data_IF_262095399630
#
_entry.id   IF_262095399630
#
_cell.length_a   1.000
_cell.length_b   1.000
_cell.length_c   1.000
_cell.angle_alpha   90.00
_cell.angle_beta   90.00
_cell.angle_gamma   90.00
#
_symmetry.space_group_name_H-M   'P 1'
#
loop_
_entity.id
_entity.type
_entity.pdbx_description
1 polymer ?
#
# COMPACT_ATOMS: atom_id res chain seq x y z
N UNK A 1 36.35 43.55 10.73
CA UNK A 1 36.16 42.54 11.05
C UNK A 1 34.77 42.10 11.59
N UNK A 2 33.92 43.21 11.40
CA UNK A 2 31.89 42.94 11.90
C UNK A 2 31.29 41.74 10.81
N UNK A 3 31.86 42.04 9.80
CA UNK A 3 30.65 40.61 8.55
C UNK A 3 31.36 39.23 8.75
N UNK A 4 32.07 38.53 9.77
CA UNK A 4 32.23 37.34 10.12
C UNK A 4 31.59 36.89 10.88
N UNK A 5 30.51 37.77 12.23
CA UNK A 5 29.96 36.86 13.37
C UNK A 5 28.63 37.01 12.71
N UNK A 6 28.02 38.30 11.61
CA UNK A 6 26.75 37.53 11.21
C UNK A 6 26.35 36.67 10.25
N UNK A 7 27.36 36.29 9.67
CA UNK A 7 27.49 34.68 8.99
C UNK A 7 27.46 33.38 9.54
N UNK A 8 28.22 33.32 10.46
CA UNK A 8 28.03 32.45 11.73
C UNK A 8 26.16 32.32 12.42
N UNK A 9 26.21 33.25 12.90
CA UNK A 9 24.65 33.09 13.83
C UNK A 9 23.60 32.76 12.72
N UNK A 10 23.62 33.80 11.31
CA UNK A 10 22.80 32.80 10.49
C UNK A 10 23.08 31.89 10.14
N UNK A 11 24.11 31.17 9.52
CA UNK A 11 24.20 29.21 9.01
C UNK A 11 23.88 28.43 10.51
N UNK A 12 24.05 29.05 11.67
CA UNK A 12 23.97 28.75 12.33
C UNK A 12 22.32 28.46 12.94
N UNK A 13 21.40 29.41 13.19
CA UNK A 13 20.47 29.51 12.60
C UNK A 13 19.56 29.23 11.89
N UNK A 14 20.16 28.71 10.50
CA UNK A 14 19.40 28.36 9.32
C UNK A 14 19.89 26.42 9.58
N UNK A 15 20.78 26.16 10.51
CA UNK A 15 21.05 24.65 10.19
C UNK A 15 20.28 24.43 11.77
N UNK A 16 19.98 24.85 12.71
CA UNK A 16 18.98 24.73 13.96
C UNK A 16 17.47 24.88 13.51
N UNK A 17 17.46 25.85 12.43
CA UNK A 17 15.87 25.53 11.84
C UNK A 17 15.64 24.27 11.18
N UNK A 18 16.69 23.77 9.89
CA UNK A 18 16.90 22.66 9.14
C UNK A 18 16.16 21.39 9.85
N UNK A 19 17.42 21.46 11.06
CA UNK A 19 17.28 20.49 11.89
C UNK A 19 16.01 20.02 12.77
N UNK A 20 15.09 21.14 13.14
CA UNK A 20 13.90 21.52 13.78
C UNK A 20 12.77 21.13 12.74
N UNK A 21 13.02 21.43 11.20
CA UNK A 21 11.58 20.86 10.16
C UNK A 21 12.09 19.81 9.53
N UNK A 22 13.99 18.83 10.02
CA UNK A 22 13.32 17.72 9.75
C UNK A 22 12.59 16.61 10.81
N UNK A 23 13.53 17.16 11.75
CA UNK A 23 12.74 16.66 12.91
C UNK A 23 11.16 16.19 13.30
N UNK A 24 10.53 17.40 13.32
CA UNK A 24 9.34 17.50 13.39
C UNK A 24 8.22 16.90 12.10
N UNK A 25 9.01 16.88 10.71
CA UNK A 25 8.08 15.80 9.71
C UNK A 25 8.61 14.43 10.29
N UNK A 26 9.33 14.07 10.61
CA UNK A 26 10.02 12.31 11.03
C UNK A 26 8.87 12.23 12.36
N UNK A 27 8.97 13.52 13.41
CA UNK A 27 7.95 12.88 14.29
C UNK A 27 6.20 12.73 13.66
N UNK A 28 5.85 13.22 12.72
CA UNK A 28 4.64 13.66 12.45
C UNK A 28 4.73 11.98 11.45
N UNK A 29 5.51 11.97 10.73
CA UNK A 29 5.69 10.37 10.09
C UNK A 29 5.50 8.89 10.93
N UNK A 30 6.33 9.40 12.35
CA UNK A 30 6.46 8.10 13.18
C UNK A 30 5.33 7.69 13.86
N UNK A 31 4.28 9.01 14.34
CA UNK A 31 3.34 8.79 14.82
C UNK A 31 1.58 8.64 14.28
N UNK A 32 1.74 9.11 12.48
CA UNK A 32 1.07 8.65 11.21
C UNK A 32 0.97 7.03 11.35
N UNK A 33 2.53 6.78 11.17
CA UNK A 33 2.60 5.34 11.09
C UNK A 33 1.88 4.46 12.04
N UNK A 34 2.28 4.78 13.28
CA UNK A 34 2.03 4.04 14.65
C UNK A 34 0.59 3.99 14.78
N UNK A 35 -0.16 5.14 14.68
CA UNK A 35 -1.87 4.70 14.38
C UNK A 35 -2.40 4.15 13.47
N UNK A 36 -1.78 4.04 12.03
CA UNK A 36 -2.31 3.51 10.97
C UNK A 36 -2.05 1.86 10.97
N UNK A 37 -1.13 1.60 11.89
CA UNK A 37 -0.37 0.35 12.39
C UNK A 37 -1.31 -0.45 13.56
N UNK A 38 -1.94 0.04 14.56
CA UNK A 38 -2.70 -0.15 15.62
C UNK A 38 -3.81 -0.12 15.02
N UNK A 39 -4.37 0.46 14.05
CA UNK A 39 -5.76 0.55 13.01
C UNK A 39 -6.07 -0.52 12.50
N UNK A 40 -5.07 -0.88 11.65
CA UNK A 40 -4.28 -2.29 11.18
C UNK A 40 -4.69 -3.31 11.78
N UNK A 41 -4.08 -3.09 13.00
CA UNK A 41 -4.18 -4.68 13.64
C UNK A 41 -5.40 -5.27 14.68
N UNK A 42 -6.05 -4.13 15.15
CA UNK A 42 -7.58 -3.77 15.21
C UNK A 42 -8.50 -4.60 14.48
N UNK A 43 -8.44 -4.41 12.94
CA UNK A 43 -9.27 -4.82 11.89
C UNK A 43 -8.62 -6.24 11.43
N UNK A 44 -7.78 -5.91 11.63
CA UNK A 44 -6.72 -7.90 11.54
C UNK A 44 -7.05 -8.70 12.70
N UNK A 45 -7.33 -8.67 14.02
CA UNK A 45 -7.98 -8.78 15.13
C UNK A 45 -8.98 -9.30 14.90
N UNK A 46 -10.06 -8.36 14.45
CA UNK A 46 -11.54 -8.12 14.10
C UNK A 46 -11.63 -9.75 13.34
N UNK A 47 -11.42 -9.57 11.96
CA UNK A 47 -11.28 -10.49 10.84
C UNK A 47 -10.93 -11.77 11.76
N UNK A 48 -9.46 -11.85 12.28
CA UNK A 48 -9.29 -13.45 12.85
C UNK A 48 -10.57 -13.89 14.02
N UNK A 49 -11.04 -13.04 14.79
CA UNK A 49 -12.03 -13.41 15.84
C UNK A 49 -13.62 -13.57 15.42
N UNK A 50 -13.83 -13.53 13.81
CA UNK A 50 -15.22 -13.91 14.28
C UNK A 50 -15.16 -14.55 12.25
N UNK A 51 -15.62 -16.20 12.76
CA UNK A 51 -15.88 -17.00 11.51
C UNK A 51 -16.29 -16.49 10.00
N UNK A 52 -17.79 -16.09 10.50
CA UNK A 52 -18.16 -15.64 8.97
C UNK A 52 -17.64 -14.52 8.28
N UNK A 53 -16.34 -13.85 8.97
CA UNK A 53 -15.41 -13.13 7.76
C UNK A 53 -14.68 -14.00 7.32
N UNK A 54 -14.15 -14.85 7.88
CA UNK A 54 -12.99 -15.75 7.39
C UNK A 54 -13.62 -16.96 6.09
N UNK A 55 -15.13 -16.45 5.99
CA UNK A 55 -15.73 -17.28 4.56
C UNK A 55 -15.33 -16.51 3.87
N UNK A 56 -15.98 -15.46 3.41
CA UNK A 56 -16.27 -14.36 2.23
C UNK A 56 -15.19 -13.96 2.19
N UNK A 57 -14.75 -14.27 0.84
CA UNK A 57 -13.67 -14.21 -0.65
C UNK A 57 -12.98 -12.71 0.00
N UNK A 58 -14.05 -11.60 0.03
CA UNK A 58 -13.87 -10.00 0.05
C UNK A 58 -13.15 -10.05 1.70
N UNK A 59 -13.75 -10.65 2.61
CA UNK A 59 -12.95 -10.29 3.62
C UNK A 59 -11.37 -10.78 4.13
N UNK A 60 -11.17 -11.76 3.22
CA UNK A 60 -10.06 -12.58 3.05
C UNK A 60 -8.77 -11.83 2.32
N UNK A 61 -9.30 -11.13 0.84
CA UNK A 61 -8.63 -9.92 0.89
C UNK A 61 -8.49 -9.01 1.41
N UNK A 62 -9.50 -8.22 1.96
CA UNK A 62 -9.51 -7.11 3.08
C UNK A 62 -8.05 -7.47 3.87
N UNK A 63 -8.23 -8.51 4.21
CA UNK A 63 -7.27 -8.96 5.44
C UNK A 63 -6.07 -8.94 4.93
N UNK A 64 -5.76 -9.98 3.67
CA UNK A 64 -4.31 -9.74 2.90
C UNK A 64 -4.12 -8.56 2.95
N UNK A 65 -4.39 -7.24 2.24
CA UNK A 65 -4.35 -6.14 1.94
C UNK A 65 -3.93 -5.56 3.19
N UNK A 66 -4.71 -5.39 4.44
CA UNK A 66 -4.08 -4.98 5.49
C UNK A 66 -2.53 -5.70 6.34
N UNK A 67 -2.52 -6.81 6.07
CA UNK A 67 -1.03 -7.34 6.11
C UNK A 67 -0.17 -6.76 5.32
N UNK A 68 0.02 -6.54 4.42
CA UNK A 68 1.12 -6.80 2.93
C UNK A 68 0.86 -4.82 3.73
N UNK A 69 -0.30 -4.21 4.09
CA UNK A 69 -0.04 -2.97 4.02
C UNK A 69 0.43 -2.42 5.12
N UNK A 70 0.47 -2.71 6.35
CA UNK A 70 0.58 -3.19 7.63
C UNK A 70 2.31 -3.33 7.45
N UNK A 71 2.93 -4.62 6.90
CA UNK A 71 4.33 -4.64 6.62
C UNK A 71 5.10 -4.16 5.79
N UNK A 72 4.60 -3.10 4.80
CA UNK A 72 5.28 -2.08 3.74
C UNK A 72 5.59 -0.93 4.61
N UNK A 73 4.50 -0.53 5.38
CA UNK A 73 4.67 1.18 6.26
C UNK A 73 5.78 0.08 7.54
N UNK A 74 5.85 -0.68 8.21
CA UNK A 74 6.78 -1.21 9.17
C UNK A 74 8.26 -1.21 8.29
N UNK A 75 8.12 -2.05 7.42
CA UNK A 75 9.37 -1.95 6.64
C UNK A 75 10.39 -0.55 6.09
N UNK A 76 9.08 0.01 5.32
CA UNK A 76 10.07 1.58 5.15
C UNK A 76 9.85 2.48 6.27
N UNK A 77 9.56 2.69 7.45
CA UNK A 77 9.48 3.00 8.30
C UNK A 77 11.15 2.60 9.13
N UNK A 78 11.18 1.54 8.82
CA UNK A 78 13.12 0.55 9.15
C UNK A 78 13.87 1.16 8.59
N UNK A 79 13.77 1.19 7.06
CA UNK A 79 14.61 1.77 6.06
C UNK A 79 14.79 3.54 6.43
N UNK A 80 13.55 3.77 6.61
CA UNK A 80 13.73 5.28 6.92
C UNK A 80 14.48 5.66 8.16
N UNK A 81 14.16 5.09 9.08
CA UNK A 81 15.38 5.25 10.17
C UNK A 81 16.54 4.43 10.18
N UNK A 82 16.82 3.80 9.16
CA UNK A 82 18.15 3.28 8.82
C UNK A 82 18.90 4.45 8.36
N UNK A 83 18.35 4.83 7.23
CA UNK A 83 19.28 6.31 6.51
C UNK A 83 19.21 7.45 7.17
N UNK A 84 17.77 7.34 7.93
CA UNK A 84 18.46 9.21 9.13
C UNK A 84 19.35 8.79 9.70
N UNK A 85 19.41 7.91 10.44
CA UNK A 85 20.67 7.26 11.86
C UNK A 85 22.06 6.88 10.89
N UNK A 86 21.92 7.08 9.34
CA UNK A 86 23.25 6.47 8.54
C UNK A 86 23.55 5.12 9.12
N UNK A 87 22.57 4.37 9.63
CA UNK A 87 23.15 3.01 9.79
C UNK A 87 23.33 2.05 9.02
N UNK A 88 24.48 1.30 8.82
CA UNK A 88 24.79 0.96 8.27
C UNK A 88 24.53 -0.79 7.96
N UNK A 89 24.25 -1.53 7.69
CA UNK A 89 23.52 -3.01 7.52
C UNK A 89 24.10 -4.09 6.68
N UNK A 90 24.57 -4.91 6.81
CA UNK A 90 25.07 -6.01 5.73
C UNK A 90 24.09 -6.09 4.41
N UNK A 91 25.17 -6.25 3.33
CA UNK A 91 24.53 -5.72 2.10
C UNK A 91 23.37 -6.78 1.41
N UNK A 92 23.85 -7.83 2.35
CA UNK A 92 22.57 -9.52 1.76
C UNK A 92 21.36 -9.13 2.71
N UNK A 93 21.62 -8.43 4.06
CA UNK A 93 20.46 -8.04 4.62
C UNK A 93 19.12 -6.66 4.30
N UNK A 94 20.08 -5.76 3.45
CA UNK A 94 19.57 -4.94 2.59
C UNK A 94 18.66 -5.22 1.77
N UNK A 95 19.20 -6.45 0.59
CA UNK A 95 18.51 -7.04 -0.69
C UNK A 95 17.40 -7.42 -0.15
N UNK A 96 17.60 -8.10 0.86
CA UNK A 96 16.77 -9.11 1.57
C UNK A 96 15.36 -8.15 1.90
N UNK A 97 15.68 -6.81 2.67
CA UNK A 97 14.85 -6.00 2.62
C UNK A 97 14.05 -5.23 1.59
N UNK A 98 14.61 -4.78 0.46
CA UNK A 98 14.72 -4.40 -0.74
C UNK A 98 13.73 -5.20 -1.22
N UNK A 99 13.83 -6.87 -1.66
CA UNK A 99 13.04 -7.47 -2.51
C UNK A 99 11.99 -7.50 -1.86
N UNK A 100 11.48 -7.88 -0.61
CA UNK A 100 10.41 -7.78 0.29
C UNK A 100 9.75 -6.59 -0.15
N UNK A 101 10.35 -5.24 0.05
CA UNK A 101 9.39 -4.01 0.31
C UNK A 101 9.12 -3.77 -1.50
N UNK A 102 9.76 -4.29 -2.33
CA UNK A 102 9.33 -4.30 -3.89
C UNK A 102 8.05 -5.47 -4.03
N UNK A 103 8.38 -6.31 -3.53
CA UNK A 103 7.24 -7.40 -3.79
C UNK A 103 6.08 -6.80 -2.78
N UNK A 104 5.90 -6.24 -2.03
CA UNK A 104 4.77 -6.02 -1.18
C UNK A 104 4.35 -4.81 -2.17
N UNK A 105 5.24 -3.70 -2.31
CA UNK A 105 4.65 -2.43 -3.26
C UNK A 105 3.54 -3.18 -4.79
N UNK A 106 4.14 -3.68 -4.95
CA UNK A 106 3.19 -4.15 -6.43
C UNK A 106 2.21 -5.17 -5.90
N UNK A 107 1.62 -6.02 -4.62
CA UNK A 107 1.33 -6.98 -4.08
C UNK A 107 -0.21 -6.03 -3.65
N UNK A 108 0.23 -5.12 -3.06
CA UNK A 108 -1.04 -3.83 -3.06
C UNK A 108 -1.87 -3.72 -4.05
N UNK A 109 -1.42 -2.93 -5.24
CA UNK A 109 -2.16 -2.35 -6.01
C UNK A 109 -3.03 -4.04 -6.91
N UNK A 110 -2.80 -5.13 -7.50
CA UNK A 110 -2.65 -6.15 -7.16
C UNK A 110 -4.00 -6.95 -6.98
N UNK A 111 -3.66 -6.83 -5.13
CA UNK A 111 -4.88 -7.71 -4.28
C UNK A 111 -5.92 -6.46 -4.61
N UNK A 112 -5.96 -5.17 -4.87
CA UNK A 112 -6.98 -4.25 -4.80
C UNK A 112 -7.67 -4.29 -5.95
N UNK A 113 -7.02 -4.88 -7.34
CA UNK A 113 -7.64 -5.03 -8.42
C UNK A 113 -8.19 -6.77 -8.14
N UNK A 114 -7.48 -7.24 -7.87
CA UNK A 114 -8.35 -8.43 -7.07
C UNK A 114 -9.90 -8.42 -6.35
N UNK A 115 -10.00 -7.56 -5.69
CA UNK A 115 -10.95 -7.38 -4.85
C UNK A 115 -12.11 -6.21 -6.06
N UNK A 116 -11.50 -5.71 -6.55
CA UNK A 116 -12.75 -5.56 -8.05
C UNK A 116 -13.09 -6.31 -8.72
N UNK A 117 -12.41 -7.27 -9.14
CA UNK A 117 -13.08 -8.30 -9.98
C UNK A 117 -13.35 -9.45 -9.36
N UNK A 118 -13.20 -9.26 -7.95
CA UNK A 118 -14.51 -10.21 -7.18
C UNK A 118 -16.05 -9.92 -7.28
N UNK A 119 -15.48 -8.56 -6.88
CA UNK A 119 -16.69 -7.41 -6.16
C UNK A 119 -17.67 -7.48 -8.05
N UNK A 120 -17.23 -7.39 -9.06
CA UNK A 120 -17.90 -7.65 -10.45
C UNK A 120 -18.12 -8.81 -10.91
N UNK A 121 -17.59 -9.87 -10.37
CA UNK A 121 -17.86 -11.22 -10.63
C UNK A 121 -19.11 -11.65 -9.92
N UNK A 122 -19.54 -11.42 -8.75
CA UNK A 122 -20.55 -11.37 -7.76
C UNK A 122 -21.51 -11.00 -8.65
N UNK A 123 -21.14 -9.28 -8.96
CA UNK A 123 -22.67 -8.58 -9.42
C UNK A 123 -23.34 -9.78 -11.27
N UNK A 124 -22.21 -9.55 -11.78
CA UNK A 124 -22.08 -9.84 -12.92
C UNK A 124 -22.39 -11.37 -13.79
N UNK A 125 -22.16 -12.54 -12.23
CA UNK A 125 -22.55 -14.00 -12.53
C UNK A 125 -22.50 -14.74 -11.28
N UNK A 126 -23.76 -14.24 -10.39
CA UNK A 126 -23.48 -14.81 -8.98
C UNK A 126 -23.57 -16.01 -8.86
N UNK A 127 -24.10 -17.51 -9.77
CA UNK A 127 -23.99 -18.59 -9.69
C UNK A 127 -22.56 -18.58 -10.20
N UNK A 128 -21.65 -18.77 -10.70
CA UNK A 128 -20.44 -19.08 -10.95
C UNK A 128 -19.64 -18.61 -9.75
N UNK A 129 -19.57 -17.06 -9.53
CA UNK A 129 -19.55 -16.56 -8.30
C UNK A 129 -19.22 -17.52 -6.46
N UNK A 130 -20.78 -18.19 -6.17
CA UNK A 130 -21.21 -19.02 -5.06
C UNK A 130 -19.87 -20.28 -5.56
N UNK A 131 -19.64 -20.79 -6.33
CA UNK A 131 -18.76 -22.30 -6.73
C UNK A 131 -17.28 -21.72 -6.77
N UNK A 132 -17.04 -20.63 -6.88
CA UNK A 132 -15.50 -20.09 -7.12
C UNK A 132 -15.28 -19.33 -5.61
N UNK A 133 -15.77 -18.51 -5.24
CA UNK A 133 -15.98 -18.38 -3.83
C UNK A 133 -15.36 -18.91 -2.68
N UNK A 134 -16.34 -20.12 -3.01
CA UNK A 134 -15.79 -21.05 -1.68
C UNK A 134 -15.04 -22.00 -1.50
N UNK A 135 -14.66 -22.27 -2.68
CA UNK A 135 -13.62 -22.55 -3.00
C UNK A 135 -11.83 -22.38 -2.69
N UNK A 136 -11.86 -23.00 -1.11
CA UNK A 136 -10.14 -22.78 -0.87
C UNK A 136 -9.18 -23.30 -1.92
N UNK A 137 -9.30 -23.89 -3.04
CA UNK A 137 -8.32 -24.12 -3.64
C UNK A 137 -7.89 -22.58 -5.12
N UNK A 138 -9.19 -22.48 -5.16
CA UNK A 138 -8.87 -20.90 -6.16
C UNK A 138 -9.12 -20.01 -5.42
N UNK A 139 -9.08 -19.87 -4.31
CA UNK A 139 -8.58 -18.76 -3.27
C UNK A 139 -6.88 -18.86 -2.82
N UNK A 140 -6.85 -20.19 -3.04
CA UNK A 140 -5.28 -20.46 -3.35
C UNK A 140 -4.24 -19.91 -4.17
N UNK A 141 -4.79 -20.21 -5.53
CA UNK A 141 -3.92 -20.37 -6.61
C UNK A 141 -4.76 -18.95 -6.86
N UNK A 142 -5.90 -17.36 -6.62
CA UNK A 142 -5.73 -16.45 -6.48
C UNK A 142 -3.98 -16.08 -5.84
N UNK A 143 -4.19 -16.15 -4.65
CA UNK A 143 -3.15 -15.63 -3.71
C UNK A 143 -1.82 -15.98 -4.55
N UNK A 144 -1.62 -17.29 -5.09
CA UNK A 144 -0.43 -17.61 -5.21
C UNK A 144 -0.32 -16.95 -6.90
N UNK A 145 -0.99 -16.53 -7.82
CA UNK A 145 -0.97 -15.73 -9.27
C UNK A 145 -0.71 -14.19 -8.59
N UNK A 146 -1.20 -13.79 -7.12
CA UNK A 146 -0.82 -12.20 -7.21
C UNK A 146 0.47 -12.12 -6.43
N UNK A 147 1.10 -12.83 -5.64
CA UNK A 147 2.03 -12.59 -5.11
C UNK A 147 3.03 -13.23 -6.24
N UNK A 148 3.12 -14.28 -7.03
CA UNK A 148 3.78 -14.64 -8.40
C UNK A 148 4.23 -13.47 -9.11
N UNK A 149 3.02 -12.85 -9.51
CA UNK A 149 2.85 -11.15 -10.62
C UNK A 149 3.71 -10.40 -9.70
N UNK A 150 3.20 -10.04 -8.55
CA UNK A 150 4.12 -9.43 -7.32
C UNK A 150 5.76 -9.04 -7.84
N UNK A 151 5.88 -10.24 -7.56
CA UNK A 151 7.61 -10.47 -7.27
C UNK A 151 8.27 -10.55 -8.52
N UNK A 152 7.99 -10.19 -9.56
CA UNK A 152 8.68 -10.31 -11.21
C UNK A 152 9.28 -8.87 -11.00
N UNK A 153 8.97 -7.76 -10.36
CA UNK A 153 10.08 -6.69 -10.53
C UNK A 153 11.09 -7.02 -9.60
N UNK A 154 11.09 -7.80 -8.12
CA UNK A 154 11.71 -7.71 -7.56
C UNK A 154 12.96 -8.95 -7.66
N UNK A 155 12.47 -9.81 -8.00
CA UNK A 155 13.14 -11.25 -8.92
C UNK A 155 14.33 -10.41 -10.00
N UNK A 156 13.47 -9.88 -10.96
CA UNK A 156 14.60 -9.13 -12.07
C UNK A 156 15.31 -8.15 -11.17
N UNK A 157 15.14 -7.45 -10.58
CA UNK A 157 16.13 -6.90 -9.92
C UNK A 157 16.97 -7.48 -8.95
N UNK A 158 16.62 -8.13 -8.36
CA UNK A 158 17.38 -9.34 -7.55
C UNK A 158 18.41 -10.05 -8.76
N UNK A 159 17.93 -10.61 -9.68
CA UNK A 159 18.89 -11.17 -10.54
C UNK A 159 19.95 -10.29 -11.52
N UNK A 160 19.19 -8.86 -11.71
CA UNK A 160 20.33 -7.70 -12.52
C UNK A 160 21.43 -7.31 -11.32
N UNK A 161 20.94 -7.53 -10.75
CA UNK A 161 22.06 -6.80 -9.14
C UNK A 161 23.35 -8.05 -9.12
N UNK A 162 23.09 -9.33 -9.11
CA UNK A 162 23.40 -10.50 -8.86
C UNK A 162 24.53 -10.60 -10.08
N UNK A 163 23.74 -10.29 -11.55
CA UNK A 163 24.93 -10.78 -12.63
C UNK A 163 25.78 -9.53 -12.40
N UNK A 164 26.19 -8.22 -12.57
CA UNK A 164 26.99 -7.28 -12.47
C UNK A 164 27.76 -6.67 -10.83
N UNK A 165 27.18 -7.54 -9.87
CA UNK A 165 28.14 -7.49 -8.61
C UNK A 165 29.42 -7.93 -8.72
N UNK A 166 30.68 -6.90 -8.15
CA UNK A 166 32.10 -7.23 -7.75
C UNK A 166 32.21 -8.50 -6.45
N UNK A 167 32.88 -9.23 -6.79
CA UNK A 167 33.52 -10.17 -5.75
C UNK A 167 33.25 -9.41 -4.01
N UNK A 168 32.94 -10.12 -3.42
CA UNK A 168 32.69 -9.61 -1.61
C UNK A 168 31.83 -8.85 -1.63
N UNK A 169 31.27 -8.31 -2.74
CA UNK A 169 30.70 -6.85 -2.40
C UNK A 169 28.67 -7.35 -1.51
N UNK A 170 28.40 -8.67 -1.61
CA UNK A 170 27.53 -9.08 -0.67
C UNK A 170 27.78 -8.89 0.98
N UNK A 171 29.01 -9.15 1.46
CA UNK A 171 29.50 -8.72 2.55
C UNK A 171 29.74 -7.68 3.35
N UNK A 172 29.49 -6.22 2.16
CA UNK A 172 29.87 -5.17 2.62
C UNK A 172 28.59 -4.53 3.88
N UNK A 173 28.56 -3.19 4.04
CA UNK A 173 28.24 -2.53 4.94
C UNK A 173 27.59 -1.43 4.21
N UNK A 174 26.46 -1.27 4.13
CA UNK A 174 25.83 -0.09 3.70
C UNK A 174 24.65 0.30 4.18
N UNK A 175 24.32 1.87 3.96
CA UNK A 175 22.72 2.64 4.16
C UNK A 175 21.98 2.03 3.78
N UNK A 176 20.91 0.95 4.02
CA UNK A 176 20.19 0.42 3.19
C UNK A 176 19.17 1.13 2.83
N UNK A 177 19.09 1.31 1.00
CA UNK A 177 18.18 1.67 0.09
C UNK A 177 18.05 1.04 -1.61
N UNK A 178 16.98 0.93 -2.12
CA UNK A 178 16.66 0.13 -3.12
C UNK A 178 17.65 0.55 -3.94
N UNK A 179 18.76 1.51 -4.10
CA UNK A 179 19.18 2.33 -5.50
C UNK A 179 20.52 1.71 -4.90
N UNK A 180 21.03 1.10 -3.84
CA UNK A 180 22.66 0.44 -3.68
C UNK A 180 22.10 -0.41 -4.27
N UNK A 181 21.25 -1.69 -5.15
CA UNK A 181 21.07 -2.52 -5.99
C UNK A 181 21.50 -1.98 -7.74
N UNK A 182 21.60 -0.81 -7.69
CA UNK A 182 21.04 -0.23 -9.07
C UNK A 182 22.87 0.14 -9.25
N UNK A 183 23.47 -0.88 -9.79
CA UNK A 183 24.89 -1.07 -10.21
C UNK A 183 25.53 -0.23 -11.71
N UNK A 184 24.47 -0.17 -12.85
CA UNK A 184 24.22 0.49 -13.95
C UNK A 184 23.25 1.06 -13.86
N UNK A 185 23.07 1.85 -14.98
CA UNK A 185 22.08 2.81 -15.49
C UNK A 185 20.93 1.95 -15.38
N UNK A 186 21.21 1.07 -16.31
CA UNK A 186 20.19 0.18 -17.65
C UNK A 186 19.29 -0.43 -15.98
N UNK A 187 19.77 -1.02 -14.43
CA UNK A 187 19.15 -1.40 -13.76
C UNK A 187 17.82 -0.23 -13.33
N UNK A 188 18.41 0.61 -13.28
CA UNK A 188 17.30 1.81 -12.59
C UNK A 188 16.08 2.17 -13.92
N UNK A 189 16.63 2.35 -15.34
CA UNK A 189 15.95 2.23 -15.78
C UNK A 189 14.76 0.98 -16.28
N UNK A 190 15.41 -0.03 -16.45
CA UNK A 190 14.50 -1.34 -16.76
C UNK A 190 13.86 -1.60 -15.26
N UNK A 191 13.87 -1.51 -14.63
CA UNK A 191 13.11 -1.07 -12.99
C UNK A 191 11.80 -0.17 -13.63
N UNK A 192 11.79 0.88 -13.85
CA UNK A 192 11.00 2.07 -13.87
C UNK A 192 10.33 1.44 -15.35
N UNK A 193 10.63 1.21 -16.51
CA UNK A 193 10.10 0.23 -17.66
C UNK A 193 9.33 -0.71 -17.21
N UNK A 194 9.77 -1.54 -16.63
CA UNK A 194 8.27 -2.77 -16.20
C UNK A 194 7.94 -2.39 -15.09
N UNK A 195 7.62 -1.09 -13.81
CA UNK A 195 6.96 -0.64 -13.39
C UNK A 195 5.59 0.24 -14.04
N UNK A 196 6.31 0.80 -14.91
CA UNK A 196 5.69 1.42 -16.38
C UNK A 196 4.96 0.69 -16.67
N UNK A 197 5.18 -0.72 -17.27
CA UNK A 197 4.00 -1.63 -18.01
C UNK A 197 2.90 -2.11 -16.88
N UNK A 198 3.57 -2.34 -15.49
CA UNK A 198 2.30 -2.89 -15.02
C UNK A 198 1.91 -2.14 -14.04
N UNK A 199 1.60 -0.86 -14.40
CA UNK A 199 0.66 1.13 -14.06
C UNK A 199 -0.16 0.32 -15.37
N UNK A 200 0.53 0.65 -16.87
CA UNK A 200 -0.33 0.54 -17.88
C UNK A 200 -1.40 -0.93 -18.07
N UNK A 201 -1.10 -1.85 -17.16
CA UNK A 201 -1.58 -3.13 -17.86
C UNK A 201 -3.10 -3.24 -16.77
N UNK A 202 -2.41 -2.29 -15.24
CA UNK A 202 -3.41 -2.43 -14.13
C UNK A 202 -4.50 -1.25 -14.58
N UNK A 203 -4.31 0.04 -15.22
CA UNK A 203 -4.96 0.83 -15.54
C UNK A 203 -6.32 0.38 -16.62
N UNK A 204 -5.51 -0.64 -17.56
CA UNK A 204 -6.86 -1.05 -18.93
C UNK A 204 -7.57 -1.95 -18.02
N UNK A 205 -7.31 -3.07 -16.66
CA UNK A 205 -7.90 -4.02 -16.31
C UNK A 205 -9.05 -2.66 -15.43
N UNK A 206 -8.45 -1.86 -14.42
CA UNK A 206 -9.22 -1.04 -14.01
C UNK A 206 -10.61 -0.47 -14.60
N UNK A 207 -10.18 -0.08 -15.77
CA UNK A 207 -11.21 0.90 -16.75
C UNK A 207 -12.04 0.21 -17.41
N UNK A 208 -11.49 -0.72 -17.57
CA UNK A 208 -12.31 -2.39 -18.59
C UNK A 208 -13.15 -2.40 -17.35
N UNK A 209 -13.02 -3.46 -15.86
CA UNK A 209 -13.81 -3.37 -14.91
C UNK A 209 -15.25 -2.39 -14.39
N UNK A 210 -14.45 -0.93 -14.53
CA UNK A 210 -15.62 -0.31 -14.32
C UNK A 210 -16.11 0.16 -14.98
N UNK A 211 -16.19 -0.33 -16.62
CA UNK A 211 -17.07 0.26 -17.42
C UNK A 211 -18.52 -1.18 -17.09
N UNK A 212 -17.73 -1.80 -17.26
CA UNK A 212 -18.67 -3.38 -17.14
C UNK A 212 -19.20 -3.18 -16.01
N UNK A 213 -18.91 -2.84 -14.72
CA UNK A 213 -19.74 -2.65 -13.57
C UNK A 213 -20.84 -1.71 -13.60
N UNK A 214 -20.08 -0.50 -14.01
CA UNK A 214 -21.34 0.42 -15.02
C UNK A 214 -22.76 0.31 -15.11
N UNK A 215 -22.33 -0.36 -16.26
CA UNK A 215 -22.66 -0.96 -17.31
C UNK A 215 -24.22 -2.05 -16.73
N UNK A 216 -23.55 -3.01 -16.10
CA UNK A 216 -24.50 -4.02 -15.21
C UNK A 216 -25.19 -2.95 -14.24
N UNK A 217 -25.08 -2.13 -13.51
CA UNK A 217 -25.19 -1.10 -12.51
C UNK A 217 -26.35 -0.51 -13.15
N UNK A 218 -26.12 -0.18 -13.89
CA UNK A 218 -27.40 0.69 -14.90
C UNK A 218 -28.48 -0.29 -15.26
N UNK A 219 -27.89 -1.39 -15.95
CA UNK A 219 -28.81 -2.36 -16.54
C UNK A 219 -29.98 -2.33 -14.96
N UNK A 220 -29.53 -3.06 -14.15
CA UNK A 220 -30.47 -3.31 -12.72
C UNK A 220 -30.72 -2.25 -12.38
N UNK A 221 -30.63 -1.10 -12.50
CA UNK A 221 -31.41 0.35 -12.32
C UNK A 221 -32.53 0.92 -12.85
N UNK A 222 -32.84 0.11 -13.79
CA UNK A 222 -34.36 0.54 -14.69
C UNK A 222 -35.39 0.90 -14.18
N UNK A 223 -35.72 0.42 -12.89
CA UNK A 223 -36.62 0.54 -11.97
C UNK A 223 -36.44 1.72 -10.70
N UNK A 224 -35.60 1.82 -10.67
CA UNK A 224 -35.86 3.32 -9.33
C UNK A 224 -34.01 4.22 -9.27
N UNK A 225 -34.86 4.60 -10.15
CA UNK A 225 -33.47 6.52 -9.88
C UNK A 225 -33.04 7.06 -8.77
N UNK A 226 -33.41 6.68 -7.66
CA UNK A 226 -32.88 7.25 -6.03
C UNK A 226 -31.85 6.36 -5.70
N UNK A 227 -31.43 5.07 -5.69
CA UNK A 227 -30.94 4.20 -5.17
C UNK A 227 -29.49 4.47 -5.70
N UNK A 228 -29.56 4.92 -7.49
CA UNK A 228 -28.18 4.69 -7.99
C UNK A 228 -26.96 6.01 -7.40
N UNK A 229 -27.03 7.09 -6.76
CA UNK A 229 -26.35 8.09 -6.37
C UNK A 229 -25.22 7.24 -5.14
N UNK A 230 -25.29 6.74 -4.20
CA UNK A 230 -25.09 5.98 -2.74
C UNK A 230 -24.27 4.97 -3.26
N UNK A 231 -24.34 3.90 -4.34
CA UNK A 231 -23.65 3.21 -4.29
C UNK A 231 -22.74 3.57 -5.76
N UNK A 232 -22.98 4.76 -6.24
CA UNK A 232 -21.74 4.86 -7.27
C UNK A 232 -20.65 5.84 -6.75
N UNK A 233 -21.04 6.84 -5.28
CA UNK A 233 -20.32 7.24 -5.04
C UNK A 233 -19.03 6.01 -3.84
N UNK A 234 -19.34 4.77 -3.75
CA UNK A 234 -18.86 4.05 -2.70
C UNK A 234 -17.89 3.68 -3.96
N UNK A 235 -18.05 3.51 -5.12
CA UNK A 235 -17.51 2.89 -6.40
C UNK A 235 -16.66 3.90 -6.96
N UNK A 236 -16.66 5.36 -6.72
CA UNK A 236 -15.93 6.62 -7.33
C UNK A 236 -14.37 6.29 -6.11
N UNK A 237 -15.15 6.34 -4.95
CA UNK A 237 -13.90 6.39 -4.02
C UNK A 237 -12.60 4.88 -3.55
N UNK A 238 -13.42 3.73 -4.35
CA UNK A 238 -12.57 2.72 -4.78
C UNK A 238 -11.37 3.46 -5.45
N UNK A 239 -12.36 4.01 -6.87
CA UNK A 239 -11.60 4.06 -7.79
C UNK A 239 -10.09 5.41 -7.65
N UNK A 240 -11.06 6.09 -6.62
CA UNK A 240 -9.58 7.32 -6.53
C UNK A 240 -8.40 6.76 -5.59
N UNK A 241 -8.94 5.84 -4.71
CA UNK A 241 -8.17 5.16 -3.69
C UNK A 241 -6.81 4.11 -4.65
N UNK A 242 -7.55 3.15 -5.62
CA UNK A 242 -6.79 2.27 -6.55
C UNK A 242 -6.42 3.26 -7.47
N UNK A 243 -6.35 4.66 -7.88
CA UNK A 243 -5.27 5.79 -8.91
C UNK A 243 -4.63 6.15 -7.63
N UNK A 244 -4.27 6.33 -7.10
CA UNK A 244 -3.35 6.99 -6.30
C UNK A 244 -2.26 6.24 -5.52
N UNK A 245 -2.85 4.27 -5.38
CA UNK A 245 -2.05 3.37 -4.89
C UNK A 245 -1.13 2.99 -6.52
N UNK A 246 -1.94 3.23 -7.42
CA UNK A 246 -0.77 3.14 -8.75
C UNK A 246 -0.47 4.09 -9.16
N UNK A 247 -0.45 5.41 -9.12
CA UNK A 247 0.73 6.07 -9.16
C UNK A 247 1.51 6.46 -8.41
N UNK A 248 2.08 5.09 -7.22
CA UNK A 248 2.85 4.75 -6.86
C UNK A 248 3.69 3.91 -7.56
N UNK A 249 3.67 2.94 -8.64
CA UNK A 249 4.36 2.56 -9.55
C UNK A 249 5.01 3.80 -10.44
N UNK A 250 4.59 4.84 -10.47
CA UNK A 250 5.65 6.01 -11.51
C UNK A 250 6.46 6.84 -10.63
N UNK A 251 6.16 6.81 -9.47
CA UNK A 251 7.01 7.33 -8.38
C UNK A 251 8.98 7.33 -8.89
N UNK A 252 9.28 6.14 -9.68
CA UNK A 252 10.80 6.57 -9.76
C UNK A 252 10.79 7.26 -10.95
N UNK A 253 9.93 7.72 -12.02
CA UNK A 253 9.97 8.37 -13.11
C UNK A 253 9.67 9.88 -12.65
N UNK A 254 8.68 9.94 -11.52
CA UNK A 254 8.54 11.64 -10.90
C UNK A 254 10.12 11.97 -10.24
N UNK A 255 11.00 11.22 -9.51
CA UNK A 255 11.67 11.38 -8.90
C UNK A 255 12.97 11.91 -9.58
N UNK A 256 13.51 10.92 -10.82
CA UNK A 256 14.47 10.31 -11.58
C UNK A 256 14.43 12.09 -12.09
N UNK A 257 13.90 13.28 -12.31
CA UNK A 257 14.39 14.61 -12.92
C UNK A 257 14.73 15.65 -11.97
N UNK A 258 14.11 15.52 -10.59
CA UNK A 258 14.54 15.92 -9.37
C UNK A 258 15.75 15.27 -9.11
N UNK A 259 16.36 14.41 -9.23
CA UNK A 259 17.60 14.07 -8.73
C UNK A 259 18.98 14.85 -9.36
N UNK A 260 18.66 14.98 -10.74
CA UNK A 260 19.89 15.62 -11.50
C UNK A 260 20.23 17.15 -11.04
N UNK A 261 18.49 17.99 -10.52
CA UNK A 261 18.45 19.02 -10.10
C UNK A 261 19.47 19.64 -8.78
N UNK A 262 18.54 19.08 -7.75
CA UNK A 262 18.83 19.25 -6.51
C UNK A 262 18.37 18.67 -5.16
N UNK A 263 19.51 18.14 -4.16
CA UNK A 263 19.32 17.05 -3.73
C UNK A 263 18.06 17.32 -2.51
N UNK A 264 18.22 18.78 -2.13
CA UNK A 264 16.92 19.01 -1.25
C UNK A 264 15.50 19.16 -1.85
N UNK A 265 15.38 19.43 -2.81
CA UNK A 265 14.32 18.98 -4.02
C UNK A 265 13.77 17.81 -3.86
N UNK A 266 15.15 17.07 -4.29
CA UNK A 266 14.65 16.10 -4.33
C UNK A 266 14.20 14.90 -3.04
N UNK A 267 14.65 15.33 -1.78
CA UNK A 267 14.74 15.11 -0.80
C UNK A 267 13.11 15.49 -0.50
N UNK A 268 12.30 16.63 -0.80
CA UNK A 268 11.42 16.78 -0.20
C UNK A 268 10.22 16.46 -1.42
N UNK A 269 10.65 16.28 -2.79
CA UNK A 269 9.67 15.34 -3.26
C UNK A 269 9.37 13.77 -3.20
N UNK A 270 9.74 13.12 -2.95
CA UNK A 270 10.28 11.62 -2.37
C UNK A 270 9.69 11.50 -0.66
N UNK A 271 9.38 12.88 -0.04
CA UNK A 271 9.06 12.57 1.31
C UNK A 271 7.28 13.07 0.83
N UNK A 272 7.27 14.21 0.07
CA UNK A 272 5.74 14.19 -0.41
C UNK A 272 5.26 12.54 -1.10
N UNK A 273 5.83 12.13 -1.94
CA UNK A 273 5.23 10.92 -2.59
C UNK A 273 5.45 9.69 -1.88
N UNK A 274 5.97 9.59 -0.77
CA UNK A 274 5.78 8.78 0.06
C UNK A 274 4.51 8.93 1.15
N UNK A 275 4.38 10.54 1.23
CA UNK A 275 2.95 10.66 1.82
C UNK A 275 1.84 10.44 1.07
N UNK A 276 1.61 10.67 0.22
CA UNK A 276 0.46 11.17 -0.76
C UNK A 276 0.47 9.96 -1.88
N UNK A 277 1.32 8.97 -2.04
CA UNK A 277 1.51 7.41 -2.61
C UNK A 277 1.70 6.43 -2.23
N UNK A 278 2.22 7.11 -0.96
CA UNK A 278 2.46 5.27 0.06
C UNK A 278 1.55 5.18 0.71
N UNK A 279 1.38 6.33 2.28
CA UNK A 279 0.76 6.22 3.58
C UNK A 279 -0.40 6.62 2.99
N UNK A 280 -0.78 7.95 2.23
CA UNK A 280 -2.82 7.86 2.35
C UNK A 280 -3.16 6.77 1.76
N UNK A 281 -3.21 6.31 0.50
CA UNK A 281 -3.44 4.99 -0.08
C UNK A 281 -4.26 4.28 0.44
N UNK A 282 -2.97 3.60 1.26
CA UNK A 282 -2.90 2.57 2.33
C UNK A 282 -3.43 3.14 3.51
N UNK A 283 -4.32 4.32 4.22
CA UNK A 283 -5.08 4.86 4.93
C UNK A 283 -6.37 4.81 4.86
N UNK A 284 -6.22 4.62 3.67
CA UNK A 284 -7.64 5.00 2.92
C UNK A 284 -8.78 3.35 2.62
N UNK A 285 -7.38 2.55 3.10
CA UNK A 285 -7.99 0.92 2.45
C UNK A 285 -8.26 0.33 4.22
N UNK A 286 -8.36 0.45 5.29
CA UNK A 286 -9.39 0.68 6.33
C UNK A 286 -10.54 1.52 6.64
N UNK A 287 -10.11 2.39 6.24
CA UNK A 287 -11.40 3.15 5.61
C UNK A 287 -12.71 3.25 4.99
N UNK A 288 -12.31 2.80 3.84
CA UNK A 288 -12.93 2.24 2.57
C UNK A 288 -13.75 0.53 3.14
N UNK A 289 -13.00 -0.29 3.41
CA UNK A 289 -12.86 -1.22 3.26
C UNK A 289 -13.21 -1.85 4.72
N UNK A 290 -13.04 -1.60 5.69
CA UNK A 290 -13.73 -2.09 7.21
C UNK A 290 -14.30 -0.85 7.58
N UNK A 291 -14.13 0.45 7.99
CA UNK A 291 -15.66 1.11 8.88
C UNK A 291 -16.34 1.66 8.18
N UNK A 292 -16.56 1.62 6.75
CA UNK A 292 -17.63 1.87 6.02
C UNK A 292 -18.52 0.57 5.81
N UNK A 293 -18.06 -0.76 5.83
CA UNK A 293 -18.83 -1.92 6.13
C UNK A 293 -19.35 -2.16 7.75
N UNK A 294 -20.75 -1.96 7.51
CA UNK A 294 -22.01 -1.30 8.71
C UNK A 294 -21.52 -2.77 9.64
N UNK A 295 -21.65 -3.99 9.17
CA UNK A 295 -21.38 -5.35 9.98
C UNK A 295 -19.94 -5.52 10.30
N UNK A 296 -19.14 -4.91 9.63
CA UNK A 296 -17.56 -5.13 9.97
C UNK A 296 -17.27 -4.29 11.04
N UNK A 297 -17.74 -2.54 10.61
CA UNK A 297 -17.63 -1.69 12.02
C UNK A 297 -18.44 -1.65 12.86
N UNK A 298 -19.74 -3.01 13.09
CA UNK A 298 -20.41 -3.07 14.49
C UNK A 298 -19.21 -4.18 15.31
N UNK A 299 -18.78 -4.92 14.47
CA UNK A 299 -17.89 -6.21 15.72
C UNK A 299 -16.61 -5.10 16.08
N UNK A 300 -15.92 -4.39 15.02
CA UNK A 300 -15.05 -3.64 15.34
C UNK A 300 -15.25 -2.93 16.57
N UNK A 301 -16.22 -2.00 16.12
CA UNK A 301 -16.63 -0.91 17.41
C UNK A 301 -17.06 -1.73 18.85
N UNK A 302 -17.33 -3.04 18.75
CA UNK A 302 -17.18 -3.93 20.04
C UNK A 302 -15.83 -4.27 20.43
N UNK A 303 -14.68 -4.68 20.07
CA UNK A 303 -14.06 -4.93 20.53
C UNK A 303 -12.87 -3.63 20.58
N UNK A 304 -13.22 -2.60 19.73
CA UNK A 304 -12.29 -1.18 20.55
C UNK A 304 -12.63 -0.95 21.62
N UNK A 305 -13.74 -1.10 22.43
CA UNK A 305 -14.51 -0.91 23.63
C UNK A 305 -14.92 -1.93 24.37
N UNK A 306 -13.96 -3.34 24.42
CA UNK A 306 -14.10 -4.00 25.29
C UNK A 306 -15.66 -4.48 25.59
N UNK A 307 -16.26 -4.36 24.97
CA UNK A 307 -18.03 -4.80 25.17
C UNK A 307 -18.60 -4.06 25.73
N UNK A 308 -18.22 -3.28 26.04
CA UNK A 308 -18.95 -1.77 27.29
C UNK A 308 -20.41 -1.36 27.13
N UNK A 309 -20.41 -1.39 25.50
CA UNK A 309 -21.90 -1.27 24.15
C UNK A 309 -22.77 -2.81 24.29
N UNK A 310 -23.64 -2.60 24.96
CA UNK A 310 -24.66 -4.14 25.17
C UNK A 310 -25.78 -3.75 23.73
N UNK A 311 -25.46 -2.93 22.95
CA UNK A 311 -26.52 -2.25 21.58
C UNK A 311 -25.21 -3.33 20.28
N UNK A 312 -24.76 -3.61 20.75
CA UNK A 312 -23.27 -3.99 19.72
C UNK A 312 -23.83 -5.81 19.91
N UNK A 313 -24.03 -6.65 20.67
CA UNK A 313 -23.84 -7.74 21.37
C UNK A 313 -25.17 -8.46 20.58
N UNK A 314 -26.59 -7.78 19.91
CA UNK A 314 -27.87 -8.30 19.58
C UNK A 314 -27.45 -7.90 18.14
N UNK A 315 -26.73 -7.24 17.52
CA UNK A 315 -26.41 -7.14 16.28
C UNK A 315 -25.30 -7.76 15.89
N UNK A 316 -24.70 -8.41 16.89
CA UNK A 316 -23.50 -9.06 16.14
C UNK A 316 -24.08 -10.97 16.16
N UNK A 317 -24.59 -11.41 17.11
CA UNK A 317 -25.79 -12.59 17.54
C UNK A 317 -26.53 -12.71 16.17
N UNK A 318 -26.77 -11.26 15.29
CA UNK A 318 -27.99 -11.28 14.10
C UNK A 318 -27.17 -11.31 12.85
N UNK A 319 -25.84 -11.20 12.83
CA UNK A 319 -24.67 -11.56 12.13
C UNK A 319 -24.21 -13.27 11.81
N UNK A 320 -24.37 -13.64 13.03
CA UNK A 320 -24.50 -15.01 13.09
C UNK A 320 -25.43 -16.02 12.63
N UNK A 321 -26.81 -15.74 12.77
CA UNK A 321 -27.96 -16.43 12.15
C UNK A 321 -28.14 -16.08 10.57
N UNK A 322 -27.36 -15.57 9.95
CA UNK A 322 -27.52 -15.01 8.42
C UNK A 322 -26.21 -15.52 7.56
#
# INVERSE_FOLDING_TARGET
MQNSGNNNTLNINMLSNFSRIFMQKLMVMQALVGIFLYVNSLMIFTFLKKEVFREDTRYILFAQTLFVDSAIMVLTDVMLILSIYQSRIQMISCIFLCIVVTTLTTCTPLTLVAMCLERYVAICMPLRHASISTSSRIRFFGFFIIWSISSITSVFTFLAYISVVRPGALFSYVVCSIEVMFEKEWHSQARAIILLIFFLMMIVIILFTYIKMMIAARAASSEKKKSTSKGLRTVLLHAVQMLLCMVQLLTPYIELPFWKVNIMVFNNVRYSNLIMFIIVPRCLSPLIYGLRDEKFFAVLRHYAVCGLIGFSQHYINKIELN
#
